data_IF_074956463901
#
_entry.id   IF_074956463901
#
_cell.length_a   1.000
_cell.length_b   1.000
_cell.length_c   1.000
_cell.angle_alpha   90.00
_cell.angle_beta   90.00
_cell.angle_gamma   90.00
#
_symmetry.space_group_name_H-M   'P 1'
#
loop_
_entity.id
_entity.type
_entity.pdbx_description
1 polymer ?
#
# COMPACT_ATOMS: atom_id res chain seq x y z
N UNK A 1 -11.99 -16.98 -7.44
CA UNK A 1 -11.94 -16.49 -6.92
C UNK A 1 -10.87 -15.03 -7.18
N UNK A 2 -11.06 -14.06 -6.57
CA UNK A 2 -10.71 -13.01 -7.11
C UNK A 2 -9.22 -12.72 -6.74
N UNK A 3 -8.10 -12.38 -7.28
CA UNK A 3 -7.37 -11.50 -6.98
C UNK A 3 -7.01 -9.72 -6.81
N UNK A 4 -6.98 -9.57 -5.61
CA UNK A 4 -6.87 -8.37 -5.22
C UNK A 4 -5.76 -7.45 -6.21
N UNK A 5 -6.42 -5.89 -6.84
CA UNK A 5 -4.91 -5.75 -7.29
C UNK A 5 -3.85 -5.52 -6.66
N UNK A 6 -3.98 -4.63 -5.26
CA UNK A 6 -2.78 -4.20 -4.89
C UNK A 6 -2.98 -5.30 -3.44
N UNK A 7 -1.39 -5.61 -3.29
CA UNK A 7 -1.13 -6.49 -1.85
C UNK A 7 -0.18 -6.45 -1.83
N UNK A 8 0.40 -6.52 0.11
CA UNK A 8 1.55 -5.67 0.06
C UNK A 8 2.23 -7.38 0.61
N UNK A 9 3.67 -7.14 0.17
CA UNK A 9 4.85 -7.66 -0.03
C UNK A 9 6.12 -7.54 1.07
N UNK A 10 6.39 -8.71 1.66
CA UNK A 10 7.29 -8.35 2.63
C UNK A 10 8.42 -8.61 2.16
N UNK A 11 9.33 -7.49 2.23
CA UNK A 11 10.77 -7.27 1.81
C UNK A 11 11.82 -7.21 2.89
N UNK A 12 13.36 -6.70 2.79
CA UNK A 12 13.77 -6.67 4.05
C UNK A 12 13.51 -5.70 4.72
N UNK A 13 13.08 -5.45 5.99
CA UNK A 13 13.02 -4.53 6.64
C UNK A 13 11.87 -3.91 6.88
N UNK A 14 10.31 -4.03 5.84
CA UNK A 14 9.31 -3.75 6.33
C UNK A 14 7.76 -5.02 4.71
N UNK A 15 7.13 -3.68 4.10
CA UNK A 15 6.56 -3.80 2.96
C UNK A 15 6.60 -3.42 1.81
N UNK A 16 6.10 -3.47 0.94
CA UNK A 16 6.14 -3.12 -0.33
C UNK A 16 4.55 -3.71 -0.78
N UNK A 17 3.93 -2.45 -1.69
CA UNK A 17 2.68 -2.78 -2.10
C UNK A 17 3.31 -2.93 -3.52
N UNK A 18 2.10 -4.70 -4.21
CA UNK A 18 2.52 -4.58 -4.94
C UNK A 18 1.47 -4.55 -6.33
N UNK A 19 1.42 -4.38 -7.71
CA UNK A 19 0.36 -3.82 -8.33
C UNK A 19 0.27 -5.26 -9.31
N UNK A 20 -0.76 -5.84 -8.95
CA UNK A 20 -0.81 -7.12 -10.16
C UNK A 20 -1.34 -6.91 -11.13
N UNK A 21 -2.31 -5.76 -11.20
CA UNK A 21 -2.32 -5.13 -13.12
C UNK A 21 -1.38 -4.15 -13.57
N UNK A 22 -0.82 -3.72 -13.14
CA UNK A 22 0.64 -2.97 -13.35
C UNK A 22 1.84 -4.38 -13.47
N UNK A 23 1.93 -4.98 -12.50
CA UNK A 23 3.27 -5.62 -12.46
C UNK A 23 4.39 -5.07 -11.86
N UNK A 24 4.26 -4.64 -11.44
CA UNK A 24 5.35 -3.88 -10.51
C UNK A 24 5.17 -2.80 -9.04
N UNK A 25 6.43 -3.06 -8.23
CA UNK A 25 5.99 -1.53 -7.39
C UNK A 25 5.22 -0.52 -7.33
N UNK A 26 3.83 -0.24 -6.18
CA UNK A 26 3.41 0.66 -5.94
C UNK A 26 3.95 1.70 -5.04
N UNK A 27 3.93 3.10 -5.20
CA UNK A 27 3.96 4.13 -3.87
C UNK A 27 5.69 3.66 -3.40
N UNK A 28 5.56 3.47 -2.26
CA UNK A 28 6.35 3.64 -1.32
C UNK A 28 6.78 2.77 0.09
N UNK A 29 8.04 2.94 0.16
CA UNK A 29 8.55 1.47 1.12
C UNK A 29 7.88 1.89 2.65
N UNK A 30 7.16 0.95 3.32
CA UNK A 30 6.64 1.10 4.66
C UNK A 30 7.40 0.14 5.62
N UNK A 31 7.15 0.53 7.04
CA UNK A 31 7.98 -0.26 7.97
C UNK A 31 6.86 -1.63 8.66
N UNK A 32 5.70 -0.57 8.90
CA UNK A 32 4.25 -1.53 8.91
C UNK A 32 3.55 -2.03 7.34
N UNK A 33 3.18 -2.75 8.12
CA UNK A 33 2.20 -3.56 6.75
C UNK A 33 0.79 -2.22 6.74
N UNK A 34 0.94 -1.59 5.56
CA UNK A 34 -0.07 -0.63 5.14
C UNK A 34 -1.63 -0.84 5.53
N UNK A 35 -2.10 -1.48 5.92
CA UNK A 35 -3.72 -2.36 5.73
C UNK A 35 -4.91 -1.36 5.75
N UNK A 36 -4.65 -0.01 6.09
CA UNK A 36 -5.71 1.00 5.83
C UNK A 36 -5.71 1.31 4.32
N UNK A 37 -4.08 1.40 3.94
CA UNK A 37 -3.66 2.16 2.74
C UNK A 37 -4.09 0.51 1.49
N UNK A 38 -4.26 -0.17 1.72
CA UNK A 38 -4.42 -1.57 1.02
C UNK A 38 -5.86 -1.55 0.35
N UNK A 39 -6.29 -1.72 1.87
CA UNK A 39 -8.10 -1.34 1.94
C UNK A 39 -8.58 -0.35 0.77
N UNK A 40 -8.04 0.95 0.98
CA UNK A 40 -8.42 2.11 -0.02
C UNK A 40 -8.18 1.93 -1.21
N UNK A 41 -6.65 1.44 -1.30
CA UNK A 41 -6.52 1.01 -3.13
C UNK A 41 -7.28 -0.39 -3.74
N UNK A 42 -7.87 -0.73 -3.10
CA UNK A 42 -8.44 -1.63 -3.44
C UNK A 42 -10.01 -1.51 -3.52
N UNK A 43 -10.43 -0.86 -3.03
CA UNK A 43 -12.20 -0.01 -2.43
C UNK A 43 -12.22 0.85 -3.26
N UNK A 44 -12.48 1.96 -2.78
CA UNK A 44 -12.80 3.18 -3.51
C UNK A 44 -11.45 4.01 -4.42
N UNK A 45 -10.54 3.86 -3.94
CA UNK A 45 -9.13 4.55 -4.54
C UNK A 45 -9.49 6.04 -4.23
N UNK A 46 -9.93 6.60 -3.39
CA UNK A 46 -9.63 8.36 -3.09
C UNK A 46 -8.93 7.98 -3.21
N UNK A 47 -8.59 9.53 -4.48
CA UNK A 47 -6.85 9.80 -4.52
C UNK A 47 -6.39 10.69 -2.97
N UNK A 48 -7.23 11.80 -2.48
CA UNK A 48 -7.47 12.09 -1.14
C UNK A 48 -6.82 11.14 -0.36
N UNK A 49 -7.38 10.25 -0.31
CA UNK A 49 -7.29 9.31 1.02
C UNK A 49 -6.40 8.63 0.84
N UNK A 50 -6.09 8.11 -0.43
CA UNK A 50 -4.90 7.18 -0.73
C UNK A 50 -3.50 8.26 0.02
N UNK A 51 -3.75 9.45 -0.44
CA UNK A 51 -2.23 10.29 0.13
C UNK A 51 -2.19 11.08 1.40
N UNK A 52 -3.45 10.81 2.12
CA UNK A 52 -2.98 10.79 3.18
C UNK A 52 -2.72 9.94 4.03
N UNK A 53 -3.09 8.38 3.89
CA UNK A 53 -3.15 6.98 4.13
C UNK A 53 -1.33 7.23 3.70
N UNK A 54 -0.53 7.34 2.71
CA UNK A 54 0.07 7.26 2.42
C UNK A 54 1.54 7.89 3.63
N UNK A 55 0.94 9.33 3.73
CA UNK A 55 1.74 10.03 4.15
C UNK A 55 1.64 9.66 6.23
N UNK A 56 0.39 8.94 6.59
CA UNK A 56 0.54 8.01 7.90
C UNK A 56 1.02 7.48 7.97
N UNK A 57 1.21 6.62 7.14
CA UNK A 57 2.29 4.86 7.15
C UNK A 57 3.27 5.85 7.48
N UNK A 58 4.18 6.61 6.48
CA UNK A 58 5.59 6.89 6.31
C UNK A 58 5.75 7.55 7.79
N UNK A 59 4.82 8.62 7.83
CA UNK A 59 5.17 9.25 9.54
C UNK A 59 5.51 8.50 11.10
N UNK A 60 4.38 7.64 11.12
CA UNK A 60 4.72 6.28 11.58
C UNK A 60 5.84 6.09 12.07
N UNK A 61 6.92 5.73 11.13
CA UNK A 61 8.65 5.54 10.82
C UNK A 61 9.18 6.81 12.19
N UNK A 62 9.83 6.12 12.60
CA UNK A 62 10.52 7.32 13.40
C UNK A 62 11.85 7.01 13.32
#
# INVERSE_FOLDING_TARGET
MSRRRYVARGVPGGYRIWDNRGRRYWGDFYELCPDDLLAELNGPADRDRVVALMRRYKKARR
#
